data_IF_554087982999
#
_entry.id   IF_554087982999
#
_cell.length_a   1.000
_cell.length_b   1.000
_cell.length_c   1.000
_cell.angle_alpha   90.00
_cell.angle_beta   90.00
_cell.angle_gamma   90.00
#
_symmetry.space_group_name_H-M   'P 1'
#
loop_
_entity.id
_entity.type
_entity.pdbx_description
1 polymer ?
#
# COMPACT_ATOMS: atom_id res chain seq x y z
N UNK A 1 12.16 -17.33 18.07
CA UNK A 1 11.07 -16.07 18.38
C UNK A 1 9.77 -17.17 17.98
N UNK A 2 8.84 -16.97 19.49
CA UNK A 2 7.72 -17.65 18.88
C UNK A 2 6.88 -16.88 18.34
N UNK A 3 5.84 -17.68 17.54
CA UNK A 3 4.87 -16.59 16.79
C UNK A 3 4.04 -15.88 17.39
N UNK A 4 3.40 -14.69 16.72
CA UNK A 4 2.76 -13.79 17.33
C UNK A 4 1.08 -14.52 17.59
N UNK A 5 0.91 -14.18 18.76
CA UNK A 5 -0.55 -14.80 19.92
C UNK A 5 -1.73 -14.02 18.89
N UNK A 6 -3.02 -15.21 19.08
CA UNK A 6 -4.15 -14.42 18.59
C UNK A 6 -4.78 -13.09 18.49
N UNK A 7 -4.24 -12.73 20.03
CA UNK A 7 -4.42 -11.43 20.50
C UNK A 7 -3.92 -10.59 20.14
N UNK A 8 -3.00 -10.49 19.84
CA UNK A 8 -1.58 -9.67 19.03
C UNK A 8 -1.99 -9.64 17.62
N UNK A 9 -2.73 -10.53 16.77
CA UNK A 9 -2.85 -10.53 15.94
C UNK A 9 -4.32 -9.89 15.21
N UNK A 10 -5.19 -10.01 16.57
CA UNK A 10 -6.64 -9.41 16.02
C UNK A 10 -6.26 -7.91 16.71
N UNK A 11 -5.58 -7.60 17.66
CA UNK A 11 -5.02 -5.93 17.92
C UNK A 11 -4.45 -5.68 16.81
N UNK A 12 -3.86 -6.04 16.06
CA UNK A 12 -2.90 -5.72 14.74
C UNK A 12 -4.38 -5.66 13.65
N UNK A 13 -4.84 -6.31 13.73
CA UNK A 13 -6.19 -6.60 12.23
C UNK A 13 -6.99 -5.45 12.70
N UNK A 14 -7.37 -5.16 13.98
CA UNK A 14 -8.60 -3.76 14.29
C UNK A 14 -7.88 -2.45 14.03
N UNK A 15 -6.17 -2.71 14.55
CA UNK A 15 -5.44 -1.29 14.10
C UNK A 15 -5.61 -0.76 12.43
N UNK A 16 -5.07 -1.74 11.66
CA UNK A 16 -4.86 -1.42 10.52
C UNK A 16 -6.32 -1.29 9.93
N UNK A 17 -6.99 -2.08 10.07
CA UNK A 17 -8.72 -1.81 9.66
C UNK A 17 -8.65 -0.53 9.56
N UNK A 18 -8.70 -0.29 10.82
CA UNK A 18 -9.52 1.41 11.06
C UNK A 18 -8.56 2.35 10.32
N UNK A 19 -7.34 2.14 10.33
CA UNK A 19 -6.37 3.08 9.41
C UNK A 19 -6.69 3.07 8.21
N UNK A 20 -6.81 2.38 7.15
CA UNK A 20 -7.29 2.04 6.21
C UNK A 20 -8.48 2.55 5.87
N UNK A 21 -9.57 2.33 6.94
CA UNK A 21 -10.90 2.96 6.46
C UNK A 21 -10.73 4.49 6.73
N UNK A 22 -9.90 5.06 7.73
CA UNK A 22 -9.65 6.21 8.13
C UNK A 22 -8.78 6.83 6.84
N UNK A 23 -8.27 6.58 5.67
CA UNK A 23 -7.72 6.35 4.77
C UNK A 23 -7.89 6.40 3.36
N UNK A 24 -9.16 5.82 3.40
CA UNK A 24 -10.13 5.65 2.49
C UNK A 24 -9.68 3.88 1.29
N UNK A 25 -9.02 3.23 2.11
CA UNK A 25 -8.96 1.74 1.51
C UNK A 25 -9.44 1.02 2.80
N UNK A 26 -9.40 -0.05 1.68
CA UNK A 26 -10.10 -1.27 2.62
C UNK A 26 -9.19 -2.68 2.78
N UNK A 27 -9.51 -3.19 3.83
CA UNK A 27 -9.05 -4.00 3.95
C UNK A 27 -9.54 -5.77 3.27
N UNK A 28 -8.81 -6.51 2.60
CA UNK A 28 -9.85 -7.85 2.12
C UNK A 28 -10.84 -8.40 3.17
N UNK A 29 -12.05 -8.78 2.81
CA UNK A 29 -13.39 -8.96 3.89
C UNK A 29 -12.61 -10.60 4.25
N UNK A 30 -11.58 -11.49 3.64
CA UNK A 30 -11.65 -12.80 4.26
C UNK A 30 -10.58 -12.72 5.40
N UNK A 31 -11.34 -12.26 6.52
CA UNK A 31 -10.66 -12.53 7.95
C UNK A 31 -9.39 -13.36 8.37
N UNK A 32 -9.85 -14.71 8.02
CA UNK A 32 -8.87 -15.72 8.09
C UNK A 32 -7.68 -15.48 6.92
N UNK A 33 -7.70 -15.10 6.12
CA UNK A 33 -6.70 -15.08 4.89
C UNK A 33 -5.75 -13.33 5.27
N UNK A 34 -6.53 -12.53 6.10
CA UNK A 34 -5.72 -11.34 6.61
C UNK A 34 -5.47 -11.50 7.59
N UNK A 35 -5.98 -12.47 8.82
CA UNK A 35 -5.29 -12.65 9.86
C UNK A 35 -3.55 -13.65 9.81
N UNK A 36 -3.39 -13.93 8.60
CA UNK A 36 -2.34 -14.56 8.55
C UNK A 36 -1.54 -13.68 7.68
N UNK A 37 -1.49 -12.59 6.57
CA UNK A 37 -1.00 -11.68 6.52
C UNK A 37 -0.17 -10.74 7.77
N UNK A 38 -1.53 -10.06 8.55
CA UNK A 38 -1.10 -9.80 9.95
C UNK A 38 -0.15 -10.09 10.81
N UNK A 39 0.22 -11.89 10.85
CA UNK A 39 0.73 -12.35 11.75
C UNK A 39 2.04 -12.51 11.09
N UNK A 40 2.15 -12.48 9.41
CA UNK A 40 3.01 -12.00 9.14
C UNK A 40 3.89 -10.82 9.17
N UNK A 41 3.24 -9.45 9.17
CA UNK A 41 3.80 -8.69 9.32
C UNK A 41 4.04 -8.31 10.92
N UNK A 42 3.93 -9.01 11.87
CA UNK A 42 4.26 -8.83 13.14
C UNK A 42 5.40 -9.74 13.56
N UNK A 43 5.18 -10.67 13.33
CA UNK A 43 6.95 -11.90 12.60
C UNK A 43 8.12 -10.82 11.68
N UNK A 44 7.83 -10.24 10.80
CA UNK A 44 9.07 -9.22 10.45
C UNK A 44 9.07 -8.12 11.17
N UNK A 45 8.15 -7.50 11.70
CA UNK A 45 8.49 -6.73 12.66
C UNK A 45 8.89 -7.00 13.61
N UNK A 46 9.27 -7.56 13.93
CA UNK A 46 9.96 -8.00 15.48
C UNK A 46 11.67 -8.45 15.03
N UNK A 47 11.18 -9.62 13.96
CA UNK A 47 12.49 -10.19 12.74
C UNK A 47 13.54 -9.32 12.74
N UNK A 48 12.49 -8.33 11.81
CA UNK A 48 13.96 -7.09 11.24
C UNK A 48 13.74 -5.41 11.41
N UNK A 49 12.96 -4.89 12.69
CA UNK A 49 12.81 -3.59 12.88
C UNK A 49 12.01 -3.18 12.53
N UNK A 50 10.91 -3.52 11.38
CA UNK A 50 10.18 -3.13 10.48
C UNK A 50 9.24 -3.87 10.06
N UNK A 51 8.11 -3.08 9.15
CA UNK A 51 6.49 -4.22 8.67
C UNK A 51 7.04 -4.57 7.88
N UNK A 52 8.51 -5.03 7.45
CA UNK A 52 8.30 -5.33 5.62
C UNK A 52 7.14 -6.25 5.15
N UNK A 53 6.66 -6.50 3.73
CA UNK A 53 5.57 -7.23 3.28
C UNK A 53 5.70 -8.22 3.67
N UNK A 54 4.74 -9.33 3.71
CA UNK A 54 4.77 -10.93 4.22
C UNK A 54 4.66 -11.52 3.28
N UNK A 55 4.68 -11.16 1.98
CA UNK A 55 4.81 -11.78 0.73
C UNK A 55 5.98 -11.38 -0.06
N UNK A 56 6.76 -10.55 0.07
CA UNK A 56 8.05 -10.28 -0.10
C UNK A 56 9.23 -10.94 0.35
N UNK A 57 10.41 -11.33 0.09
CA UNK A 57 11.37 -11.66 0.77
C UNK A 57 12.27 -9.99 0.98
N UNK A 58 12.26 -9.72 2.38
CA UNK A 58 12.90 -8.55 2.89
C UNK A 58 14.18 -8.89 2.74
N UNK A 59 15.56 -7.92 2.44
CA UNK A 59 16.68 -8.05 2.76
C UNK A 59 17.35 -7.94 4.20
N UNK A 60 16.34 -7.33 4.86
CA UNK A 60 16.97 -7.30 6.08
C UNK A 60 17.18 -5.80 6.54
N UNK A 61 17.61 -4.88 5.20
CA UNK A 61 18.52 -3.54 5.93
C UNK A 61 17.20 -2.85 5.61
N UNK A 62 16.81 -2.03 6.09
CA UNK A 62 15.73 -0.80 6.19
C UNK A 62 15.60 -0.22 5.00
N UNK A 63 16.92 0.23 4.96
CA UNK A 63 17.06 1.08 3.81
C UNK A 63 17.08 0.41 2.64
N UNK A 64 17.10 -0.77 2.52
CA UNK A 64 17.04 -1.78 1.22
C UNK A 64 15.63 -1.91 0.80
N UNK A 65 14.49 -2.23 1.89
CA UNK A 65 13.69 -2.72 1.70
C UNK A 65 12.39 -1.84 1.99
N UNK A 66 12.58 -0.13 2.14
CA UNK A 66 11.87 1.03 2.22
C UNK A 66 10.82 1.17 1.56
N UNK A 67 10.78 0.55 -0.50
CA UNK A 67 10.00 0.33 -0.75
C UNK A 67 8.89 -0.79 -0.75
N UNK A 68 8.98 -1.74 0.38
CA UNK A 68 8.18 -2.83 0.45
C UNK A 68 8.04 -2.75 2.18
N UNK A 69 8.33 -1.76 3.03
CA UNK A 69 7.63 -1.44 4.02
C UNK A 69 6.39 -1.08 3.76
N UNK A 70 5.02 -2.18 5.24
CA UNK A 70 4.06 -1.76 4.83
C UNK A 70 3.12 -0.67 5.24
N UNK A 71 2.02 0.10 4.53
CA UNK A 71 2.18 -0.19 3.31
C UNK A 71 3.29 0.06 1.99
N UNK A 72 3.53 -0.91 1.09
CA UNK A 72 4.33 -0.57 0.05
C UNK A 72 4.17 0.32 -1.02
N UNK A 73 5.85 0.82 -1.63
CA UNK A 73 5.02 1.94 -2.70
C UNK A 73 3.98 1.56 -3.88
N UNK A 74 4.55 -0.07 -4.33
CA UNK A 74 3.38 -0.84 -4.97
C UNK A 74 1.78 -0.59 -4.59
N UNK A 75 1.02 -0.27 -3.83
CA UNK A 75 0.08 -0.58 -3.32
C UNK A 75 -0.81 0.45 -4.16
N UNK A 76 -0.81 1.03 -4.11
CA UNK A 76 -1.55 2.19 -4.74
C UNK A 76 -2.00 1.96 -6.42
N UNK A 77 -0.85 2.04 -6.86
CA UNK A 77 -0.34 1.13 -8.58
C UNK A 77 -1.43 -0.27 -8.53
N UNK A 78 -0.83 -1.03 -7.67
CA UNK A 78 -1.68 -2.13 -7.70
C UNK A 78 -3.36 -2.50 -7.73
N UNK A 79 -3.84 -1.64 -6.65
CA UNK A 79 -5.35 -1.26 -6.25
C UNK A 79 -5.92 -0.53 -7.58
N UNK A 80 -5.41 0.22 -8.10
CA UNK A 80 -6.21 1.41 -9.21
C UNK A 80 -5.88 0.14 -10.55
N UNK A 81 -4.86 -0.95 -10.65
CA UNK A 81 -4.81 -1.44 -11.95
C UNK A 81 -5.85 -3.12 -11.79
N UNK A 82 -5.41 -3.68 -10.46
CA UNK A 82 -5.80 -4.62 -10.39
C UNK A 82 -6.86 -5.05 -9.14
N UNK A 83 -7.25 -4.06 -8.44
CA UNK A 83 -7.98 -3.93 -7.27
C UNK A 83 -7.36 -4.51 -5.84
N UNK A 84 -6.24 -5.24 -6.45
CA UNK A 84 -5.65 -5.64 -4.93
C UNK A 84 -4.37 -5.46 -4.52
N UNK A 85 -3.51 -4.94 -3.72
CA UNK A 85 -2.30 -4.80 -3.54
C UNK A 85 -1.62 -6.26 -3.87
N UNK A 86 -0.76 -6.77 -4.06
CA UNK A 86 0.31 -7.59 -4.18
C UNK A 86 -0.19 -8.65 -3.41
N UNK A 87 -0.24 -8.70 -2.48
CA UNK A 87 -0.49 -9.68 -0.97
C UNK A 87 -1.90 -9.89 -0.86
N UNK A 88 -2.69 -9.11 -1.58
CA UNK A 88 -4.36 -9.20 -1.12
C UNK A 88 -4.47 -8.54 -0.01
N UNK A 89 -3.51 -7.85 0.60
CA UNK A 89 -4.24 -7.01 2.30
C UNK A 89 -5.26 -5.73 2.02
N UNK A 90 -4.96 -5.12 1.27
CA UNK A 90 -5.88 -4.06 0.98
C UNK A 90 -6.26 -3.98 -0.70
N UNK A 91 -7.37 -3.77 -0.67
CA UNK A 91 -8.53 -4.12 -1.71
C UNK A 91 -9.48 -2.79 -2.40
N UNK A 92 -9.79 -2.77 -3.56
CA UNK A 92 -10.66 -1.45 -4.07
C UNK A 92 -12.07 -1.75 -3.62
N UNK A 93 -12.39 -1.20 -3.32
CA UNK A 93 -13.93 -0.66 -2.36
C UNK A 93 -15.10 -2.35 -3.24
N UNK A 94 -14.61 -2.58 -4.73
CA UNK A 94 -15.46 -3.45 -4.91
C UNK A 94 -15.63 -4.90 -4.62
N UNK A 95 -14.25 -5.06 -4.28
CA UNK A 95 -13.91 -6.45 -3.79
C UNK A 95 -14.41 -6.79 -1.83
N UNK A 96 -13.99 -5.36 -1.81
CA UNK A 96 -14.32 -4.84 0.30
C UNK A 96 -15.42 -5.11 0.30
N UNK A 97 -16.96 -4.98 -1.23
CA UNK A 97 -18.05 -5.19 -0.86
C UNK A 97 -18.65 -6.18 -1.51
N UNK A 98 -17.48 -7.24 -1.82
CA UNK A 98 -17.58 -8.64 -1.47
C UNK A 98 -18.21 -8.70 -3.61
N UNK A 99 -18.31 -7.72 -3.98
CA UNK A 99 -19.19 -7.33 -5.73
C UNK A 99 -18.13 -8.21 -6.81
N UNK A 100 -16.89 -8.02 -6.16
CA UNK A 100 -15.99 -8.95 -7.06
C UNK A 100 -14.57 -9.87 -5.76
N UNK A 101 -13.87 -10.66 -6.75
CA UNK A 101 -12.52 -11.20 -6.06
C UNK A 101 -11.65 -10.77 -6.44
N UNK A 102 -10.85 -10.59 -5.29
CA UNK A 102 -9.16 -9.91 -6.01
C UNK A 102 -8.12 -11.18 -6.88
N UNK A 103 -8.19 -10.77 -7.58
CA UNK A 103 -7.01 -11.58 -8.82
C UNK A 103 -5.68 -11.46 -8.52
N UNK A 104 -5.13 -12.15 -9.02
CA UNK A 104 -3.48 -12.49 -9.29
C UNK A 104 -2.95 -11.45 -9.56
N UNK A 105 -2.29 -10.75 -8.86
CA UNK A 105 -1.83 -8.70 -9.26
C UNK A 105 0.29 -9.41 -9.47
N UNK A 106 0.47 -9.18 -10.58
CA UNK A 106 2.05 -9.28 -11.03
C UNK A 106 3.08 -8.36 -9.86
N UNK A 107 3.96 -8.79 -10.10
CA UNK A 107 5.19 -8.55 -9.09
C UNK A 107 5.70 -7.52 -9.53
N UNK A 108 5.65 -5.91 -9.07
CA UNK A 108 5.41 -4.45 -9.68
C UNK A 108 7.29 -4.55 -9.29
N UNK A 109 7.83 -5.21 -7.93
CA UNK A 109 9.34 -4.80 -7.85
C UNK A 109 10.10 -5.65 -8.40
N UNK A 110 11.35 -4.57 -8.76
CA UNK A 110 12.33 -5.38 -9.66
C UNK A 110 12.66 -6.44 -8.97
N UNK A 111 13.50 -7.52 -9.74
CA UNK A 111 14.50 -8.25 -8.88
C UNK A 111 15.81 -7.64 -8.75
N UNK A 112 15.70 -7.79 -7.09
CA UNK A 112 16.97 -7.10 -6.47
C UNK A 112 16.30 -5.66 -5.83
N UNK A 113 15.15 -5.55 -5.74
CA UNK A 113 14.87 -3.86 -5.40
C UNK A 113 14.76 -3.01 -6.31
N UNK A 114 14.09 -1.81 -5.92
CA UNK A 114 14.13 -0.53 -6.65
C UNK A 114 15.57 0.06 -7.16
N UNK A 115 15.87 -0.09 -8.44
CA UNK A 115 16.96 0.57 -9.22
C UNK A 115 17.12 1.61 -8.31
N UNK A 116 17.93 2.34 -8.19
CA UNK A 116 18.30 3.90 -7.40
C UNK A 116 18.78 4.77 -9.18
N UNK A 117 17.71 5.43 -9.20
CA UNK A 117 17.61 6.63 -10.04
C UNK A 117 18.47 7.23 -9.60
N UNK A 118 19.91 8.05 -10.22
CA UNK A 118 19.91 9.05 -9.92
C UNK A 118 19.34 9.99 -10.37
N UNK A 119 18.77 11.15 -8.99
CA UNK A 119 17.43 12.58 -9.41
C UNK A 119 18.69 13.21 -9.69
N UNK A 120 18.83 13.53 -10.85
CA UNK A 120 19.61 14.83 -11.21
C UNK A 120 18.66 16.02 -10.07
N UNK A 121 19.63 17.42 -9.75
CA UNK A 121 19.09 18.05 -9.32
C UNK A 121 17.82 19.07 -10.48
N UNK A 122 17.05 18.40 -10.51
CA UNK A 122 16.10 18.92 -11.89
C UNK A 122 14.71 19.79 -11.06
N UNK A 123 14.64 21.19 -11.79
CA UNK A 123 13.74 21.81 -11.57
C UNK A 123 12.60 21.12 -11.78
N UNK A 124 11.08 22.28 -11.48
CA UNK A 124 9.94 21.71 -11.64
C UNK A 124 9.04 20.60 -13.01
N UNK A 125 10.16 21.16 -14.24
CA UNK A 125 9.36 20.77 -15.00
C UNK A 125 9.81 18.96 -15.37
N UNK A 126 10.90 18.76 -14.92
CA UNK A 126 11.90 17.15 -14.50
C UNK A 126 11.34 15.90 -13.78
N UNK A 127 10.11 16.27 -12.89
CA UNK A 127 9.30 15.09 -12.13
C UNK A 127 9.45 14.29 -12.99
N UNK A 128 9.76 12.68 -11.74
CA UNK A 128 9.78 11.28 -12.29
C UNK A 128 8.33 10.70 -12.74
N UNK A 129 7.30 11.64 -11.41
CA UNK A 129 6.06 11.23 -11.94
C UNK A 129 5.10 13.10 -12.00
N UNK A 130 3.81 12.54 -12.74
CA UNK A 130 3.02 13.45 -12.98
C UNK A 130 2.59 13.85 -11.14
N UNK A 131 2.31 15.30 -10.57
CA UNK A 131 1.52 15.50 -9.71
C UNK A 131 0.02 15.54 -9.44
N UNK A 132 -0.78 14.76 -9.07
CA UNK A 132 -2.26 15.29 -8.93
C UNK A 132 -2.80 15.79 -7.61
N UNK A 133 -3.54 16.38 -7.70
CA UNK A 133 -4.40 17.43 -6.81
C UNK A 133 -5.60 17.07 -6.68
N UNK A 134 -6.16 16.76 -5.00
CA UNK A 134 -7.59 16.99 -4.96
C UNK A 134 -8.43 18.03 -5.25
N UNK A 135 -9.26 18.22 -5.65
CA UNK A 135 -9.78 19.78 -6.13
C UNK A 135 -10.69 20.02 -4.81
N UNK A 136 -10.86 19.26 -4.05
CA UNK A 136 -11.71 19.75 -2.56
C UNK A 136 -10.78 20.01 -1.89
N UNK A 137 -9.60 19.31 -1.59
CA UNK A 137 -9.17 19.87 0.13
C UNK A 137 -7.31 20.01 -0.27
N UNK A 138 -7.04 19.93 -1.52
CA UNK A 138 -5.67 20.32 -2.20
C UNK A 138 -4.58 19.68 -1.52
N UNK A 139 -5.54 18.17 -1.51
CA UNK A 139 -4.18 17.37 -1.01
C UNK A 139 -2.92 16.83 -2.52
N UNK A 140 -1.85 16.67 -2.78
CA UNK A 140 -1.24 16.51 -4.05
C UNK A 140 -0.20 15.36 -3.23
N UNK A 141 -0.31 14.17 -4.60
CA UNK A 141 0.13 13.07 -4.72
C UNK A 141 0.98 13.27 -5.77
N UNK A 142 2.55 12.62 -5.92
CA UNK A 142 3.08 12.44 -7.08
C UNK A 142 3.52 10.91 -7.33
N UNK A 143 2.34 10.32 -8.19
CA UNK A 143 2.14 8.99 -9.24
C UNK A 143 1.87 9.53 -9.97
N UNK A 144 2.12 7.47 -10.84
CA UNK A 144 1.45 7.51 -12.02
C UNK A 144 -0.44 7.95 -12.51
N UNK A 145 -1.24 7.97 -11.25
CA UNK A 145 -2.28 8.02 -11.45
C UNK A 145 -2.68 8.53 -9.78
N UNK A 146 -4.28 9.20 -9.51
CA UNK A 146 -4.46 9.69 -8.59
C UNK A 146 -5.01 8.75 -7.86
N UNK A 147 -5.14 8.63 -6.46
CA UNK A 147 -5.56 7.40 -5.47
C UNK A 147 -7.36 7.38 -5.78
N UNK A 148 -7.85 5.80 -5.54
CA UNK A 148 -9.24 5.93 -5.58
C UNK A 148 -10.26 6.66 -5.21
N UNK A 149 -9.53 7.10 -3.44
CA UNK A 149 -10.23 7.69 -2.44
C UNK A 149 -8.93 8.85 -2.20
N UNK A 150 -9.31 10.20 -1.74
CA UNK A 150 -8.65 11.22 -1.39
C UNK A 150 -8.59 10.32 0.00
N UNK A 151 -7.67 10.37 0.84
CA UNK A 151 -6.84 10.17 2.05
C UNK A 151 -7.03 11.23 2.81
N UNK A 152 -7.33 12.09 3.05
CA UNK A 152 -7.42 13.15 3.26
C UNK A 152 -8.89 13.62 3.58
N UNK A 153 -9.61 13.72 2.39
CA UNK A 153 -11.38 14.49 2.23
C UNK A 153 -12.31 13.62 1.93
N UNK A 154 -11.90 12.51 1.47
CA UNK A 154 -12.42 10.99 0.73
C UNK A 154 -13.44 11.40 -0.47
N UNK A 155 -12.68 12.68 -1.20
CA UNK A 155 -13.29 12.81 -2.38
C UNK A 155 -12.60 11.63 -3.56
N UNK A 156 -14.08 10.82 -4.66
CA UNK A 156 -13.03 9.69 -5.26
C UNK A 156 -11.94 10.56 -6.41
N UNK A 157 -11.28 9.64 -6.97
CA UNK A 157 -10.90 9.79 -8.00
C UNK A 157 -10.76 10.68 -9.38
N UNK A 158 -11.80 10.88 -9.53
CA UNK A 158 -12.85 11.39 -10.38
C UNK A 158 -12.84 13.58 -9.69
N UNK A 159 -12.22 13.69 -8.99
CA UNK A 159 -12.51 15.20 -8.32
C UNK A 159 -10.63 15.33 -7.88
N UNK A 160 -9.84 14.47 -8.83
CA UNK A 160 -8.43 14.76 -8.92
C UNK A 160 -8.09 15.77 -10.31
N UNK A 161 -7.55 16.39 -10.12
CA UNK A 161 -6.75 16.87 -11.64
C UNK A 161 -5.27 17.31 -11.53
N UNK A 162 -4.47 16.64 -12.79
CA UNK A 162 -2.76 16.67 -13.29
C UNK A 162 -2.78 18.43 -12.56
N UNK A 163 -1.91 18.77 -11.68
CA UNK A 163 -0.98 19.59 -11.47
C UNK A 163 -0.20 20.16 -12.10
N UNK A 164 0.95 19.17 -12.00
CA UNK A 164 2.38 19.37 -13.18
C UNK A 164 2.71 17.64 -13.53
#
# INVERSE_FOLDING_TARGET
MPPPSDAEIEREHLRLKKEAEAGGYHLNPDRTFVNGLVSGLLTNTERYGYPACPCRLAAGIRERDLDIVCPCDYRDPDLTEHGACYCALYVSGEIAAGREKAGAVPERRPPGGPKKKETPAAGIGALPFPVWRCRVCGYLCARDGPPEICPVCRAKSDRFERFI
#
